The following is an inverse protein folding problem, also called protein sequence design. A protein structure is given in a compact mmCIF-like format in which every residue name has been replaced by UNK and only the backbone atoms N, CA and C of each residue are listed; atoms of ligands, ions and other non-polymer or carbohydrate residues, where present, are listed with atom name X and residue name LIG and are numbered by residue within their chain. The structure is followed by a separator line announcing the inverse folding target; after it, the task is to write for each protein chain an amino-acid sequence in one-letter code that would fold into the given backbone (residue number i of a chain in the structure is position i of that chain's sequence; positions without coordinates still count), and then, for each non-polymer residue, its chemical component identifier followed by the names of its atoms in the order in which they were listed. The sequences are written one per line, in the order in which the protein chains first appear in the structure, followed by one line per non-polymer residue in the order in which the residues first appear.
data_IF_247858152635
#
_entry.id   IF_247858152635
#
_cell.length_a   1.000
_cell.length_b   1.000
_cell.length_c   1.000
_cell.angle_alpha   90.00
_cell.angle_beta   90.00
_cell.angle_gamma   90.00
#
_symmetry.space_group_name_H-M   'P 1'
#
loop_
_entity.id
_entity.type
_entity.pdbx_description
1 polymer ?
#
# COMPACT_ATOMS: atom_id res chain seq x y z
N UNK A 1 -0.41 -4.41 36.89
CA UNK A 1 0.01 -3.50 35.78
C UNK A 1 -1.27 -3.29 35.29
N UNK A 2 -0.54 -1.65 34.76
CA UNK A 2 -1.74 -1.08 33.61
C UNK A 2 -2.04 -1.21 32.73
N UNK A 3 -2.71 -1.71 31.90
CA UNK A 3 -3.27 -2.02 30.16
C UNK A 3 -2.53 -0.60 29.30
N UNK A 4 -1.86 -1.19 28.55
CA UNK A 4 -2.01 0.15 27.77
C UNK A 4 -2.24 -0.19 26.02
N UNK A 5 -2.13 0.58 25.39
CA UNK A 5 -2.42 0.38 24.27
C UNK A 5 -1.50 -0.55 23.03
N UNK A 6 -1.04 -1.17 22.29
CA UNK A 6 -0.30 -1.75 21.63
C UNK A 6 0.98 -0.73 20.96
N UNK A 7 2.11 -0.47 21.24
CA UNK A 7 2.91 -0.04 20.45
C UNK A 7 2.88 -0.26 18.84
N UNK A 8 2.16 0.80 18.25
CA UNK A 8 2.47 1.24 17.15
C UNK A 8 1.04 1.13 16.70
N UNK A 9 0.22 1.19 18.04
CA UNK A 9 -1.49 1.25 17.12
C UNK A 9 -1.87 2.57 18.15
N UNK A 10 -2.22 3.55 17.60
CA UNK A 10 -3.08 5.08 18.16
C UNK A 10 -4.30 4.86 18.39
N UNK A 11 -4.68 5.15 20.01
CA UNK A 11 -5.93 5.62 20.00
C UNK A 11 -6.51 7.23 19.03
N UNK A 12 -7.29 7.50 18.52
CA UNK A 12 -8.25 8.62 18.15
C UNK A 12 -8.72 9.09 19.14
N UNK A 13 -8.55 10.05 19.50
CA UNK A 13 -9.50 10.69 20.72
C UNK A 13 -10.48 11.64 20.76
N UNK A 14 -11.66 11.84 21.59
CA UNK A 14 -12.19 12.75 21.16
C UNK A 14 -11.85 14.18 20.59
N UNK A 15 -10.47 14.75 21.24
CA UNK A 15 -10.22 16.07 20.98
C UNK A 15 -9.39 15.89 19.52
N UNK A 16 -8.90 14.85 19.17
CA UNK A 16 -8.51 14.46 17.61
C UNK A 16 -9.37 14.15 16.82
N UNK A 17 -10.78 12.81 17.24
CA UNK A 17 -11.52 12.89 16.24
C UNK A 17 -12.29 13.79 15.04
N UNK A 18 -12.65 14.87 15.90
CA UNK A 18 -12.88 16.09 14.58
C UNK A 18 -12.53 16.30 13.79
N UNK A 19 -10.79 16.14 13.34
CA UNK A 19 -10.31 16.47 12.99
C UNK A 19 -9.97 15.46 11.60
N UNK A 20 -10.06 14.38 12.28
CA UNK A 20 -10.30 13.16 10.98
C UNK A 20 -11.45 13.17 10.49
N UNK A 21 -12.66 13.52 10.97
CA UNK A 21 -13.81 13.51 10.68
C UNK A 21 -13.75 14.55 9.08
N UNK A 22 -13.51 15.55 9.74
CA UNK A 22 -13.26 16.49 9.01
C UNK A 22 -11.95 16.42 7.47
N UNK A 23 -10.98 15.65 7.40
CA UNK A 23 -10.37 14.91 6.77
C UNK A 23 -11.35 14.38 5.75
N UNK A 24 -11.91 13.06 6.39
CA UNK A 24 -12.52 11.93 5.83
C UNK A 24 -13.70 12.64 5.13
N UNK A 25 -14.31 13.73 5.07
CA UNK A 25 -15.59 14.22 4.12
C UNK A 25 -14.88 15.19 3.82
N UNK A 26 -14.26 15.74 3.16
CA UNK A 26 -13.27 16.80 2.64
C UNK A 26 -12.46 15.66 1.70
N UNK A 27 -12.13 14.65 1.90
CA UNK A 27 -12.30 13.44 1.02
C UNK A 27 -13.26 13.05 0.11
N UNK A 28 -13.86 12.17 0.72
CA UNK A 28 -15.29 11.79 0.32
C UNK A 28 -16.43 13.01 -0.44
N UNK A 29 -16.00 13.99 -0.29
CA UNK A 29 -16.56 14.94 -1.33
C UNK A 29 -15.85 15.37 -2.92
N UNK A 30 -14.76 15.47 -2.52
CA UNK A 30 -13.35 14.98 -3.11
C UNK A 30 -13.70 14.39 -4.58
N UNK A 31 -13.65 12.69 -3.56
CA UNK A 31 -13.94 11.65 -4.69
C UNK A 31 -15.40 11.32 -5.35
N UNK A 32 -16.43 11.88 -4.67
CA UNK A 32 -17.51 12.10 -4.85
C UNK A 32 -17.69 13.19 -6.57
N UNK A 33 -16.92 14.00 -6.55
CA UNK A 33 -16.66 15.11 -7.28
C UNK A 33 -16.43 14.58 -8.92
N UNK A 34 -15.49 13.51 -8.63
CA UNK A 34 -14.52 12.77 -9.94
C UNK A 34 -15.83 11.25 -10.16
N UNK A 35 -16.96 11.12 -9.47
CA UNK A 35 -17.93 9.98 -9.84
C UNK A 35 -16.90 8.47 -8.82
N UNK A 36 -16.40 8.48 -8.24
CA UNK A 36 -15.87 7.53 -7.01
C UNK A 36 -17.24 7.36 -6.24
N UNK A 37 -17.02 6.03 -6.25
CA UNK A 37 -18.22 5.04 -5.26
C UNK A 37 -17.54 4.62 -4.31
N UNK A 38 -17.68 4.56 -2.90
CA UNK A 38 -17.37 3.47 -1.89
C UNK A 38 -17.59 1.82 -2.07
N UNK A 39 -16.32 1.27 -1.83
CA UNK A 39 -16.51 0.00 -1.19
C UNK A 39 -15.65 -0.41 -0.03
N UNK A 40 -16.37 -1.33 0.83
CA UNK A 40 -15.92 -1.75 1.75
C UNK A 40 -15.57 -2.78 1.98
N UNK A 41 -14.34 -3.30 2.04
CA UNK A 41 -14.16 -5.05 2.07
C UNK A 41 -13.87 -5.45 3.38
N UNK A 42 -13.83 -6.66 3.63
CA UNK A 42 -13.61 -7.11 5.63
C UNK A 42 -12.14 -6.77 5.55
N UNK A 43 -11.94 -6.81 7.28
CA UNK A 43 -10.84 -6.34 7.09
C UNK A 43 -10.04 -7.11 7.56
N UNK A 44 -10.08 -8.81 7.41
CA UNK A 44 -9.57 -10.21 7.48
C UNK A 44 -10.18 -10.88 6.17
N UNK A 45 -8.72 -11.49 5.33
CA UNK A 45 -9.42 -12.23 4.09
C UNK A 45 -7.65 -13.35 4.32
N UNK A 46 -7.89 -14.18 3.38
CA UNK A 46 -7.52 -15.09 3.43
C UNK A 46 -5.78 -14.81 3.21
N UNK A 47 -4.62 -15.04 3.60
CA UNK A 47 -3.31 -15.13 3.26
C UNK A 47 -2.72 -14.69 1.85
N UNK A 48 -3.28 -16.34 1.52
CA UNK A 48 -3.20 -16.54 -0.25
C UNK A 48 -3.32 -15.16 -1.23
N UNK A 49 -4.47 -14.19 -0.78
CA UNK A 49 -4.79 -13.10 -1.36
C UNK A 49 -4.04 -12.30 -1.42
N UNK A 50 -2.95 -11.91 -0.46
CA UNK A 50 -1.80 -10.96 -0.38
C UNK A 50 -0.23 -11.54 -0.95
N UNK A 51 -0.49 -12.97 -0.69
CA UNK A 51 0.90 -13.87 -1.28
C UNK A 51 0.66 -13.43 -2.69
N UNK A 52 -0.49 -13.81 -3.63
CA UNK A 52 -0.82 -13.44 -5.00
C UNK A 52 -0.46 -12.43 -6.25
N UNK A 53 -0.96 -10.98 -5.03
CA UNK A 53 -0.93 -9.64 -5.65
C UNK A 53 0.78 -9.12 -5.82
N UNK A 54 1.84 -9.80 -5.15
CA UNK A 54 2.90 -8.90 -4.78
C UNK A 54 3.79 -9.59 -5.64
N UNK A 55 3.43 -10.99 -6.57
CA UNK A 55 4.71 -11.87 -7.46
C UNK A 55 6.42 -12.10 -6.64
N UNK A 56 6.37 -13.09 -6.33
CA UNK A 56 7.38 -13.88 -5.76
C UNK A 56 7.27 -13.38 -4.03
N UNK A 57 7.22 -14.52 -3.26
CA UNK A 57 7.08 -14.30 -1.54
C UNK A 57 8.74 -13.35 -0.99
N UNK A 58 7.76 -11.55 -1.31
CA UNK A 58 9.02 -10.86 -0.86
C UNK A 58 8.74 -10.96 1.04
N UNK A 59 9.66 -10.61 1.37
CA UNK A 59 9.67 -10.59 2.73
C UNK A 59 8.72 -9.56 3.37
N UNK A 60 7.51 -8.57 2.43
CA UNK A 60 6.46 -7.92 2.85
C UNK A 60 5.65 -9.23 3.49
N UNK A 61 5.55 -10.14 2.64
CA UNK A 61 4.38 -10.94 2.97
C UNK A 61 4.60 -11.75 4.28
N UNK A 62 5.49 -12.62 4.37
CA UNK A 62 5.63 -13.16 5.60
C UNK A 62 6.57 -12.41 6.97
N UNK A 63 6.70 -11.39 7.16
CA UNK A 63 7.14 -10.43 8.41
C UNK A 63 7.07 -8.84 8.33
N UNK A 64 5.91 -8.60 7.35
CA UNK A 64 5.48 -7.12 7.72
C UNK A 64 3.31 -7.40 7.62
N UNK A 65 3.29 -8.29 7.80
CA UNK A 65 1.73 -9.10 7.92
C UNK A 65 1.04 -9.31 9.45
N UNK A 66 0.09 -9.05 9.84
CA UNK A 66 -0.36 -9.51 11.13
C UNK A 66 -1.32 -11.06 10.34
N UNK A 67 -0.45 -11.93 10.45
CA UNK A 67 -1.10 -13.41 9.75
C UNK A 67 -1.52 -14.59 11.15
N UNK A 68 -2.53 -15.25 11.29
CA UNK A 68 -2.95 -15.90 12.26
C UNK A 68 -3.69 -17.30 11.32
N UNK A 69 -3.57 -18.41 12.37
CA UNK A 69 -4.68 -19.76 11.91
C UNK A 69 -5.40 -19.82 12.48
N UNK A 70 -6.87 -19.46 12.01
CA UNK A 70 -8.18 -19.90 13.02
C UNK A 70 -8.29 -20.66 12.86
N UNK A 71 -8.91 -20.46 14.37
CA UNK A 71 -8.97 -21.74 15.22
C UNK A 71 -9.97 -22.85 15.16
N UNK A 72 -11.05 -22.54 14.56
CA UNK A 72 -12.37 -23.10 13.89
C UNK A 72 -12.17 -24.45 13.00
N UNK A 73 -10.99 -23.63 11.93
CA UNK A 73 -11.55 -23.97 10.58
C UNK A 73 -9.79 -24.48 10.39
N UNK A 74 -8.52 -24.15 10.39
CA UNK A 74 -7.40 -24.06 10.27
C UNK A 74 -7.00 -23.27 9.21
N UNK A 75 -8.25 -22.21 8.89
CA UNK A 75 -7.79 -20.87 7.71
C UNK A 75 -6.57 -20.28 7.87
N UNK A 76 -5.88 -19.70 6.73
CA UNK A 76 -4.47 -18.75 7.37
C UNK A 76 -5.65 -17.17 6.96
N UNK A 77 -5.33 -16.58 7.98
CA UNK A 77 -6.13 -14.99 7.67
C UNK A 77 -5.16 -14.01 7.75
N UNK A 78 -5.05 -13.09 7.40
CA UNK A 78 -4.34 -11.98 7.36
C UNK A 78 -5.38 -10.77 7.42
N UNK A 79 -4.96 -9.68 8.48
CA UNK A 79 -5.64 -8.50 8.49
C UNK A 79 -5.14 -7.76 7.33
N UNK A 80 -5.41 -7.40 6.86
CA UNK A 80 -5.07 -6.42 5.23
C UNK A 80 -4.22 -5.40 5.58
N UNK A 81 -3.17 -5.28 4.60
CA UNK A 81 -2.15 -4.57 4.87
C UNK A 81 -2.52 -2.93 3.72
N UNK A 82 -3.19 -3.46 3.23
CA UNK A 82 -3.69 -2.30 1.53
C UNK A 82 -5.15 -2.85 1.37
N UNK A 83 -5.77 -1.81 0.62
CA UNK A 83 -7.23 -2.01 0.09
C UNK A 83 -7.35 -3.17 -0.73
N UNK A 84 -6.22 -2.92 -2.26
CA UNK A 84 -6.58 -3.31 -3.78
C UNK A 84 -6.58 -4.62 -3.73
N UNK A 85 -6.11 -5.60 -3.33
CA UNK A 85 -6.49 -6.82 -3.50
C UNK A 85 -7.78 -7.32 -2.59
N UNK A 86 -8.05 -6.63 -1.74
CA UNK A 86 -9.37 -7.28 -1.44
C UNK A 86 -10.79 -6.41 -2.36
N UNK A 87 -10.28 -5.11 -3.17
CA UNK A 87 -11.46 -4.53 -3.49
C UNK A 87 -11.21 -5.81 -5.03
N UNK A 88 -9.94 -5.76 -5.96
CA UNK A 88 -9.47 -6.63 -6.93
C UNK A 88 -10.55 -7.65 -6.67
N UNK A 89 -10.38 -8.73 -5.49
CA UNK A 89 -10.71 -9.81 -5.05
C UNK A 89 -12.48 -9.66 -5.67
N UNK A 90 -13.12 -8.69 -4.92
CA UNK A 90 -14.37 -8.63 -4.50
C UNK A 90 -14.85 -7.80 -6.01
N UNK A 91 -14.50 -7.05 -6.75
CA UNK A 91 -14.85 -6.90 -7.66
C UNK A 91 -14.75 -8.45 -8.59
N UNK A 92 -13.71 -9.25 -8.87
CA UNK A 92 -13.96 -10.56 -9.73
C UNK A 92 -15.20 -11.75 -9.12
N UNK A 93 -14.91 -11.74 -7.65
CA UNK A 93 -15.96 -12.51 -7.13
C UNK A 93 -17.33 -12.27 -7.65
N UNK A 94 -17.94 -10.78 -6.94
CA UNK A 94 -19.48 -10.13 -7.88
C UNK A 94 -19.08 -9.97 -9.37
N UNK A 95 -18.35 -10.31 -9.92
CA UNK A 95 -18.15 -10.02 -11.84
C UNK A 95 -18.82 -8.50 -11.92
N UNK A 96 -18.07 -7.70 -11.26
CA UNK A 96 -18.18 -5.79 -11.22
C UNK A 96 -17.69 -5.66 -12.54
N UNK A 97 -16.71 -5.97 -13.27
CA UNK A 97 -16.28 -5.53 -14.66
C UNK A 97 -16.49 -6.24 -15.81
N UNK A 98 -17.68 -6.69 -15.83
CA UNK A 98 -18.76 -7.85 -16.92
C UNK A 98 -18.99 -6.83 -18.26
N UNK A 99 -19.66 -5.71 -17.90
CA UNK A 99 -20.25 -4.69 -18.95
C UNK A 99 -19.98 -2.76 -18.33
N UNK A 100 -19.29 -2.82 -17.48
CA UNK A 100 -18.73 -1.62 -17.32
C UNK A 100 -17.67 -1.81 -16.32
N UNK A 101 -16.70 0.10 -16.73
CA UNK A 101 -15.84 0.45 -15.80
C UNK A 101 -16.37 0.70 -14.31
N UNK A 102 -15.76 0.66 -13.48
CA UNK A 102 -15.89 0.94 -12.04
C UNK A 102 -14.74 2.38 -11.37
N UNK A 103 -15.13 3.56 -11.22
CA UNK A 103 -14.34 3.99 -9.94
C UNK A 103 -14.44 3.81 -7.98
N UNK A 104 -13.58 3.25 -7.71
CA UNK A 104 -13.79 2.98 -6.62
C UNK A 104 -12.94 3.39 -5.56
N UNK A 105 -13.59 3.63 -4.19
CA UNK A 105 -12.69 3.84 -3.18
C UNK A 105 -12.89 3.17 -2.06
N UNK A 106 -11.94 3.10 -1.30
CA UNK A 106 -11.87 2.93 0.44
C UNK A 106 -11.17 3.61 1.78
N UNK A 107 -11.58 3.94 2.15
CA UNK A 107 -10.93 4.57 3.92
C UNK A 107 -11.11 3.74 5.05
N UNK A 108 -10.14 3.61 5.79
CA UNK A 108 -10.31 2.95 6.72
C UNK A 108 -8.65 2.38 7.30
N UNK A 109 -8.46 1.65 8.27
CA UNK A 109 -7.56 1.45 8.86
C UNK A 109 -7.32 0.22 8.30
N UNK A 110 -5.57 -0.02 7.73
CA UNK A 110 -4.71 -0.96 7.13
C UNK A 110 -3.73 -1.41 8.55
N UNK A 111 -2.86 -2.49 8.04
CA UNK A 111 -2.26 -3.10 9.19
C UNK A 111 -0.71 -3.93 8.63
N UNK A 112 0.05 -3.06 9.30
CA UNK A 112 1.84 -3.47 8.87
C UNK A 112 2.20 -4.17 9.75
N UNK A 113 2.98 -5.16 10.51
CA UNK A 113 3.74 -5.16 11.45
C UNK A 113 5.23 -5.02 11.20
N UNK A 114 5.49 -3.64 11.34
CA UNK A 114 6.42 -3.15 10.97
C UNK A 114 7.37 -2.38 12.50
N UNK A 115 8.20 -2.27 12.44
CA UNK A 115 9.07 -1.28 13.54
C UNK A 115 8.58 -0.48 13.30
N UNK A 116 7.82 0.61 15.02
CA UNK A 116 6.93 1.53 14.51
C UNK A 116 7.92 2.65 14.66
N UNK A 117 8.39 3.68 13.86
CA UNK A 117 9.05 4.92 14.02
C UNK A 117 7.89 6.49 13.68
N UNK A 118 8.64 7.35 13.77
CA UNK A 118 7.93 8.56 13.63
C UNK A 118 7.42 8.79 12.04
N UNK A 119 6.21 8.33 11.70
CA UNK A 119 5.25 8.53 10.47
C UNK A 119 4.92 6.97 10.08
N UNK A 120 5.73 6.13 10.66
CA UNK A 120 5.17 4.21 10.71
C UNK A 120 4.39 4.12 11.77
N UNK A 121 3.55 3.99 11.16
CA UNK A 121 2.25 3.15 12.83
C UNK A 121 2.19 1.13 11.84
N UNK A 122 1.80 0.83 13.21
CA UNK A 122 1.42 -0.61 12.86
C UNK A 122 -0.29 -1.08 12.63
N UNK A 123 -0.79 0.29 12.77
CA UNK A 123 -1.87 0.35 12.43
C UNK A 123 -2.24 1.77 11.92
N UNK A 124 -2.70 2.36 10.23
CA UNK A 124 -2.27 3.13 9.79
C UNK A 124 -3.86 3.44 8.89
N UNK A 125 -4.22 5.01 8.63
CA UNK A 125 -5.45 4.87 7.91
C UNK A 125 -4.70 4.95 6.22
N UNK A 126 -5.53 4.37 5.12
CA UNK A 126 -5.53 4.31 4.14
C UNK A 126 -6.97 4.86 3.30
N UNK A 127 -6.35 6.02 2.07
CA UNK A 127 -7.33 5.84 1.45
C UNK A 127 -7.21 5.42 0.40
N UNK A 128 -7.78 5.01 -0.20
CA UNK A 128 -7.39 4.00 -1.15
C UNK A 128 -8.58 4.15 -2.72
N UNK A 129 -7.89 4.87 -3.66
CA UNK A 129 -8.37 4.97 -5.40
C UNK A 129 -8.56 3.80 -6.31
N UNK A 130 -8.84 3.39 -6.85
CA UNK A 130 -9.36 2.34 -8.00
C UNK A 130 -9.97 2.64 -8.95
N UNK A 131 -9.18 2.76 -10.10
CA UNK A 131 -10.10 3.06 -11.51
C UNK A 131 -9.96 1.47 -12.40
N UNK A 132 -11.10 0.65 -11.99
CA UNK A 132 -10.70 -1.00 -12.94
C UNK A 132 -11.66 -0.61 -13.98
N UNK A 133 -10.93 -1.08 -14.89
CA UNK A 133 -11.75 -1.33 -16.57
C UNK A 133 -11.69 -0.03 -17.19
N UNK A 134 -11.01 0.79 -16.87
CA UNK A 134 -10.58 1.88 -18.20
C UNK A 134 -8.63 1.69 -18.22
N UNK A 135 -8.95 1.52 -19.35
CA UNK A 135 -7.36 1.26 -20.22
C UNK A 135 -7.12 2.83 -20.53
N UNK A 136 -5.98 2.61 -20.82
CA UNK A 136 -5.03 3.94 -21.30
C UNK A 136 -4.48 4.60 -20.43
N UNK A 137 -3.19 5.70 -20.36
CA UNK A 137 -3.05 6.91 -20.12
C UNK A 137 -3.58 7.48 -19.64
N UNK A 138 -4.91 8.25 -19.81
CA UNK A 138 -5.66 9.11 -19.85
C UNK A 138 -6.07 8.46 -18.22
N UNK A 139 -6.59 7.79 -17.77
CA UNK A 139 -6.27 7.45 -16.27
C UNK A 139 -5.61 7.74 -14.78
N UNK A 140 -4.11 7.29 -15.77
CA UNK A 140 -3.42 7.64 -14.64
C UNK A 140 -3.76 9.43 -14.74
N UNK A 141 -3.23 9.75 -15.88
CA UNK A 141 -3.34 11.26 -15.51
C UNK A 141 -4.16 12.30 -14.47
N UNK A 142 -5.82 11.46 -15.20
CA UNK A 142 -7.19 12.04 -14.10
C UNK A 142 -6.03 11.94 -12.43
N UNK A 143 -5.76 10.15 -12.04
CA UNK A 143 -5.81 10.54 -10.61
C UNK A 143 -4.31 11.31 -10.22
N UNK A 144 -3.45 11.78 -10.79
CA UNK A 144 -2.32 12.54 -10.72
C UNK A 144 -2.76 13.80 -10.03
N UNK A 145 -3.84 14.19 -11.50
CA UNK A 145 -4.01 15.51 -11.09
C UNK A 145 -4.96 15.67 -10.34
N UNK A 146 -5.98 14.68 -9.64
CA UNK A 146 -7.13 14.68 -8.52
C UNK A 146 -6.62 14.66 -7.31
N UNK A 147 -5.61 14.04 -7.44
CA UNK A 147 -4.21 14.09 -5.80
C UNK A 147 -3.60 15.45 -6.11
N UNK A 148 -3.15 15.79 -6.69
CA UNK A 148 -2.89 17.35 -6.80
C UNK A 148 -3.97 18.48 -6.52
N UNK A 149 -4.85 18.15 -6.85
CA UNK A 149 -6.31 19.04 -6.63
C UNK A 149 -6.32 18.83 -4.95
N UNK A 150 -6.48 17.68 -4.71
CA UNK A 150 -6.62 17.12 -3.17
C UNK A 150 -5.67 18.23 -1.84
N UNK A 151 -4.50 17.90 -2.24
CA UNK A 151 -3.06 18.28 -1.74
C UNK A 151 -3.47 20.22 -1.43
N UNK A 152 -3.73 20.62 -2.34
CA UNK A 152 -4.24 21.86 -2.47
C UNK A 152 -5.17 22.46 -1.95
N UNK A 153 -6.49 21.19 -1.81
CA UNK A 153 -7.99 21.34 -1.08
C UNK A 153 -7.48 21.79 0.32
N UNK A 154 -6.46 20.93 0.64
CA UNK A 154 -5.92 20.69 1.95
C UNK A 154 -5.12 21.76 2.41
N UNK A 155 -4.58 22.64 1.60
CA UNK A 155 -3.57 23.90 2.13
C UNK A 155 -2.10 23.24 1.99
N UNK A 156 -1.43 21.90 1.94
CA UNK A 156 -0.47 21.48 1.23
C UNK A 156 0.17 22.02 -0.01
N UNK A 157 0.68 22.90 -0.10
CA UNK A 157 1.33 23.44 -1.08
C UNK A 157 2.74 23.15 -1.83
N UNK A 158 3.79 22.52 -0.83
CA UNK A 158 4.71 22.18 -1.24
C UNK A 158 4.84 20.59 -1.51
N UNK A 159 4.28 19.80 -2.32
CA UNK A 159 4.45 19.02 -2.81
C UNK A 159 4.60 18.65 -4.89
N UNK A 160 5.68 17.93 -4.34
CA UNK A 160 6.52 17.98 -5.66
C UNK A 160 5.94 16.56 -6.24
N UNK A 161 5.71 16.24 -7.64
CA UNK A 161 5.47 15.01 -8.01
C UNK A 161 6.66 14.57 -8.73
N UNK A 162 7.06 12.85 -8.65
CA UNK A 162 7.74 12.57 -9.16
C UNK A 162 7.56 11.26 -9.95
N UNK A 163 7.40 10.94 -11.21
CA UNK A 163 7.34 9.97 -11.94
C UNK A 163 8.16 9.00 -12.39
N UNK A 164 7.48 7.52 -11.84
CA UNK A 164 8.70 6.62 -12.42
C UNK A 164 8.10 5.48 -12.99
N UNK A 165 8.72 4.88 -13.72
CA UNK A 165 8.35 3.40 -14.36
C UNK A 165 9.14 2.36 -14.52
N UNK A 166 8.21 1.00 -14.30
CA UNK A 166 9.13 -0.45 -14.13
C UNK A 166 9.17 -1.05 -15.43
N UNK A 167 8.54 -0.11 -16.34
CA UNK A 167 9.05 -0.69 -18.02
C UNK A 167 8.46 -2.17 -18.36
N UNK A 168 8.35 -2.95 -19.29
CA UNK A 168 7.84 -4.30 -19.36
C UNK A 168 8.51 -5.55 -18.77
N UNK A 169 8.19 -6.70 -18.57
CA UNK A 169 9.59 -7.63 -17.94
C UNK A 169 10.81 -7.93 -18.37
N UNK A 170 10.97 -7.95 -19.42
CA UNK A 170 12.06 -8.04 -19.97
C UNK A 170 13.08 -6.88 -19.45
N UNK A 171 12.44 -5.74 -19.44
CA UNK A 171 13.48 -4.62 -19.51
C UNK A 171 13.50 -4.23 -17.52
N UNK A 172 12.56 -5.23 -16.95
CA UNK A 172 12.77 -5.17 -15.82
C UNK A 172 14.02 -6.14 -15.04
N UNK A 173 13.58 -6.99 -15.88
CA UNK A 173 14.58 -8.62 -15.82
C UNK A 173 16.38 -7.99 -16.07
N UNK A 174 16.34 -7.27 -17.27
CA UNK A 174 17.71 -6.57 -17.60
C UNK A 174 18.02 -5.38 -16.48
N UNK A 175 17.03 -4.68 -16.17
CA UNK A 175 17.77 -3.76 -15.49
C UNK A 175 17.92 -4.78 -13.85
N UNK A 176 17.50 -5.01 -13.64
CA UNK A 176 17.95 -5.99 -12.28
C UNK A 176 19.27 -7.09 -12.35
N UNK A 177 19.12 -7.36 -13.20
CA UNK A 177 20.59 -7.95 -13.69
C UNK A 177 21.90 -7.01 -13.32
N UNK A 178 21.52 -5.99 -14.48
CA UNK A 178 22.46 -4.72 -14.14
C UNK A 178 23.01 -4.14 -12.86
N UNK A 179 21.45 -3.89 -11.54
CA UNK A 179 21.83 -3.95 -10.68
C UNK A 179 22.75 -4.44 -9.51
N UNK A 180 21.93 -5.89 -9.81
CA UNK A 180 23.09 -6.74 -9.33
C UNK A 180 24.36 -6.47 -9.59
N UNK A 181 25.04 -6.50 -10.49
CA UNK A 181 26.49 -6.68 -11.10
C UNK A 181 26.90 -5.55 -10.43
N UNK A 182 26.19 -4.18 -10.72
CA UNK A 182 26.94 -3.16 -9.65
C UNK A 182 27.05 -3.29 -8.63
N UNK A 183 25.91 -3.97 -7.87
CA UNK A 183 26.32 -3.59 -6.02
C UNK A 183 27.17 -4.70 -6.19
N UNK A 184 27.36 -5.68 -6.30
CA UNK A 184 28.53 -7.03 -6.46
C UNK A 184 30.17 -6.04 -6.73
N UNK A 185 30.01 -4.92 -7.19
CA UNK A 185 31.36 -4.37 -7.51
C UNK A 185 31.22 -3.16 -6.20
N UNK A 186 30.51 -3.35 -5.25
CA UNK A 186 30.72 -2.07 -4.34
C UNK A 186 30.35 -2.94 -2.92
N UNK A 187 30.25 -4.05 -2.69
CA UNK A 187 30.34 -4.99 -1.42
C UNK A 187 31.00 -4.65 -0.25
N UNK A 188 31.74 -3.89 -0.37
CA UNK A 188 33.15 -3.27 0.46
C UNK A 188 31.89 -1.95 1.47
N UNK A 189 31.18 -1.44 1.21
CA UNK A 189 30.35 -0.42 1.15
C UNK A 189 29.19 -0.61 1.66
N UNK A 190 28.60 -2.08 1.98
CA UNK A 190 27.20 -2.52 2.00
C UNK A 190 27.08 -3.12 3.61
N UNK A 191 26.01 -3.08 4.20
CA UNK A 191 26.30 -3.62 5.88
C UNK A 191 25.52 -5.45 5.23
N UNK A 192 25.71 -6.59 6.14
CA UNK A 192 25.23 -7.60 6.14
C UNK A 192 23.77 -7.86 6.10
N UNK A 193 22.79 -6.81 5.36
CA UNK A 193 21.46 -6.88 5.48
C UNK A 193 21.49 -6.30 3.86
N UNK A 194 22.07 -5.65 3.44
CA UNK A 194 22.12 -5.21 2.06
C UNK A 194 22.90 -6.59 1.25
N UNK A 195 23.67 -7.07 1.85
CA UNK A 195 24.37 -8.14 1.00
C UNK A 195 23.39 -9.23 0.52
N UNK A 196 22.92 -9.50 1.34
CA UNK A 196 21.59 -10.31 1.78
C UNK A 196 19.92 -9.94 1.01
N UNK A 197 20.22 -8.78 0.89
CA UNK A 197 18.82 -8.20 -0.11
C UNK A 197 19.21 -8.09 -1.58
N UNK A 198 20.58 -7.95 -1.74
CA UNK A 198 20.86 -7.74 -2.93
C UNK A 198 20.69 -8.39 -4.13
N UNK A 199 20.35 -10.07 -3.69
CA UNK A 199 19.81 -10.84 -4.26
C UNK A 199 18.39 -11.13 -4.60
N UNK A 200 17.90 -11.15 -3.72
CA UNK A 200 16.65 -11.19 -3.31
C UNK A 200 15.23 -10.17 -3.79
N UNK A 201 15.82 -8.30 -3.10
CA UNK A 201 15.19 -7.46 -3.68
C UNK A 201 16.27 -6.21 -4.18
N UNK A 202 16.76 -6.35 -5.09
CA UNK A 202 17.90 -5.52 -4.96
C UNK A 202 17.85 -3.81 -4.64
N UNK A 203 16.58 -3.35 -5.37
CA UNK A 203 15.85 -2.04 -5.21
C UNK A 203 15.44 -1.67 -3.99
N UNK A 204 15.67 -2.63 -2.94
CA UNK A 204 15.74 -2.26 -1.39
C UNK A 204 16.64 -1.65 -0.88
N UNK A 205 17.92 -2.20 -1.83
CA UNK A 205 19.02 -1.96 -1.19
C UNK A 205 20.07 -0.29 -1.33
N UNK A 206 18.87 0.78 -2.94
CA UNK A 206 18.76 1.47 -3.09
C UNK A 206 18.20 2.20 -2.22
N UNK A 207 17.51 1.67 -1.28
CA UNK A 207 16.05 2.93 -0.51
C UNK A 207 16.95 2.82 0.67
N UNK A 208 17.87 2.04 0.71
CA UNK A 208 18.48 2.02 2.07
C UNK A 208 18.41 3.34 3.27
N UNK A 209 18.01 3.48 4.29
CA UNK A 209 18.30 4.94 4.91
C UNK A 209 19.45 4.73 5.36
N UNK A 210 20.33 3.31 6.13
CA UNK A 210 21.60 3.49 6.05
C UNK A 210 23.08 4.52 5.89
N UNK A 211 23.53 5.14 6.81
CA UNK A 211 24.91 5.88 6.63
C UNK A 211 25.74 5.24 6.32
N UNK A 212 25.72 4.10 6.46
CA UNK A 212 27.27 3.47 6.43
C UNK A 212 27.04 3.01 4.79
#
# INVERSE_FOLDING_TARGET
QKLRGLTGMKDILPGESAQWEQLEQTVRDWLASYGYRNMRTPVLEYTQLFARGIGEVTDIVEKEMYSFTDSLNDDKLTMRPEFTAGIVRAAIEHNMLYDRAHRIYSIGPVFRHERPQRGRYRQFHQIDVEALGLPGPDIDAELIIMLARLWKKLGLHDVRLEINSLGHSQERAAHREALIAYLEQHTEVMDDEAKRRMYTNPLRVLDSKNPA
#
